data_IF_434253414268
#
_entry.id   IF_434253414268
#
_cell.length_a   1.000
_cell.length_b   1.000
_cell.length_c   1.000
_cell.angle_alpha   90.00
_cell.angle_beta   90.00
_cell.angle_gamma   90.00
#
_symmetry.space_group_name_H-M   'P 1'
#
loop_
_entity.id
_entity.type
_entity.pdbx_description
1 polymer ?
#
# COMPACT_ATOMS: atom_id res chain seq x y z
N UNK A 1 -26.29 -12.00 36.47
CA UNK A 1 -25.37 -12.99 35.55
C UNK A 1 -24.83 -12.02 34.21
N UNK A 2 -23.60 -11.29 34.37
CA UNK A 2 -22.85 -10.89 33.40
C UNK A 2 -22.08 -11.77 32.57
N UNK A 3 -22.30 -12.06 31.34
CA UNK A 3 -21.63 -13.10 30.82
C UNK A 3 -20.34 -12.22 30.67
N UNK A 4 -19.58 -12.85 30.93
CA UNK A 4 -17.49 -12.68 30.50
C UNK A 4 -17.37 -12.36 28.93
N UNK A 5 -17.73 -11.78 28.31
CA UNK A 5 -17.25 -11.18 27.27
C UNK A 5 -15.98 -12.41 27.09
N UNK A 6 -15.98 -13.07 26.04
CA UNK A 6 -14.80 -14.18 25.60
C UNK A 6 -13.60 -13.16 25.28
N UNK A 7 -12.66 -12.80 25.96
CA UNK A 7 -11.19 -12.73 25.58
C UNK A 7 -10.79 -13.14 25.19
N UNK A 8 -10.05 -13.05 23.74
CA UNK A 8 -9.90 -14.21 22.51
C UNK A 8 -7.94 -14.00 23.56
N UNK A 9 -7.53 -14.99 23.61
CA UNK A 9 -6.06 -15.43 23.49
C UNK A 9 -5.16 -14.18 22.75
N UNK A 10 -5.16 -13.08 23.47
CA UNK A 10 -3.66 -12.36 23.03
C UNK A 10 -2.81 -12.40 23.70
N UNK A 11 -1.42 -12.96 22.21
CA UNK A 11 -0.06 -13.23 23.21
C UNK A 11 0.05 -11.50 22.82
N UNK A 12 0.10 -11.10 21.68
CA UNK A 12 0.66 -9.98 21.61
C UNK A 12 -0.38 -8.77 21.21
N UNK A 13 -0.30 -7.34 21.30
CA UNK A 13 -0.94 -6.17 21.04
C UNK A 13 -0.17 -5.54 19.82
N UNK A 14 1.10 -5.61 20.16
CA UNK A 14 1.65 -4.84 18.85
C UNK A 14 3.03 -5.71 18.82
N UNK A 15 4.09 -5.17 18.06
CA UNK A 15 5.05 -5.74 17.52
C UNK A 15 5.99 -6.07 18.77
N UNK A 16 6.29 -5.03 19.28
CA UNK A 16 7.27 -4.71 20.52
C UNK A 16 7.11 -5.79 21.50
N UNK A 17 5.86 -6.34 21.57
CA UNK A 17 5.57 -7.27 22.39
C UNK A 17 6.28 -8.87 22.42
N UNK A 18 6.63 -9.23 21.16
CA UNK A 18 7.03 -10.29 20.32
C UNK A 18 8.34 -10.50 20.63
N UNK A 19 9.32 -9.52 20.93
CA UNK A 19 11.00 -9.46 21.14
C UNK A 19 11.07 -9.04 19.27
N UNK A 20 12.85 -9.37 19.63
CA UNK A 20 13.60 -9.30 17.93
C UNK A 20 13.15 -10.52 17.24
N UNK A 21 13.12 -9.82 15.63
CA UNK A 21 12.91 -11.04 14.74
C UNK A 21 11.71 -11.74 14.71
N UNK A 22 10.74 -10.97 15.50
CA UNK A 22 9.28 -11.46 15.27
C UNK A 22 8.32 -10.22 14.66
N UNK A 23 6.93 -10.66 14.85
CA UNK A 23 5.97 -9.39 14.42
C UNK A 23 4.34 -10.49 15.37
N UNK A 24 3.23 -9.02 15.50
CA UNK A 24 2.13 -9.42 16.21
C UNK A 24 1.64 -9.67 14.73
N UNK A 25 0.95 -11.04 14.28
CA UNK A 25 -0.18 -10.82 13.58
C UNK A 25 -1.45 -10.96 14.58
N UNK A 26 -2.10 -9.71 14.41
CA UNK A 26 -3.66 -9.57 14.85
C UNK A 26 -4.36 -10.62 13.92
N UNK A 27 -5.68 -11.08 14.00
CA UNK A 27 -6.77 -12.06 13.70
C UNK A 27 -7.92 -11.74 14.37
N UNK A 28 -8.82 -11.40 13.97
CA UNK A 28 -9.95 -11.25 14.78
C UNK A 28 -10.45 -12.05 15.78
N UNK A 29 -9.90 -13.60 15.91
CA UNK A 29 -9.96 -14.20 17.12
C UNK A 29 -8.92 -14.38 18.07
N UNK A 30 -8.09 -13.80 17.18
CA UNK A 30 -6.69 -14.60 18.27
C UNK A 30 -5.72 -13.58 17.67
N UNK A 31 -4.94 -12.93 19.31
CA UNK A 31 -3.23 -12.48 18.61
C UNK A 31 -2.02 -13.25 18.49
N UNK A 32 -0.97 -13.60 17.61
CA UNK A 32 0.20 -13.81 17.93
C UNK A 32 1.14 -13.66 17.50
N UNK A 33 2.53 -14.19 17.85
CA UNK A 33 4.00 -13.57 18.11
C UNK A 33 4.04 -14.69 17.03
N UNK A 34 4.29 -14.47 15.50
CA UNK A 34 5.29 -15.09 14.74
C UNK A 34 6.66 -14.25 14.12
N UNK A 35 7.44 -15.69 13.70
CA UNK A 35 8.98 -15.11 13.52
C UNK A 35 8.76 -14.22 11.94
N UNK A 36 9.78 -13.17 12.12
CA UNK A 36 9.62 -12.55 11.01
C UNK A 36 9.88 -13.60 9.41
N UNK A 37 9.81 -12.84 8.16
CA UNK A 37 9.80 -13.28 7.32
C UNK A 37 10.94 -12.94 6.47
N UNK A 38 11.34 -14.12 5.80
CA UNK A 38 13.07 -13.73 5.60
C UNK A 38 12.81 -13.07 4.15
N UNK A 39 13.83 -12.86 3.33
CA UNK A 39 14.06 -12.06 2.00
C UNK A 39 12.96 -12.86 0.60
N UNK A 40 12.40 -12.33 -0.22
CA UNK A 40 11.99 -13.48 -1.15
C UNK A 40 10.43 -13.96 -0.98
N UNK A 41 9.90 -13.24 0.47
CA UNK A 41 8.82 -13.88 0.66
C UNK A 41 7.82 -13.23 0.85
N UNK A 42 6.44 -13.26 0.77
CA UNK A 42 5.31 -12.98 0.54
C UNK A 42 5.03 -11.82 1.80
N UNK A 43 4.85 -10.82 1.98
CA UNK A 43 4.34 -9.73 3.00
C UNK A 43 3.19 -8.95 2.43
N UNK A 44 2.49 -8.55 3.50
CA UNK A 44 1.35 -7.00 3.75
C UNK A 44 1.77 -5.67 4.64
N UNK A 45 2.88 -6.04 5.14
CA UNK A 45 3.40 -4.98 6.16
C UNK A 45 5.25 -4.97 6.15
N UNK A 46 5.64 -3.75 6.24
CA UNK A 46 6.93 -3.35 6.44
C UNK A 46 7.68 -4.62 7.51
N UNK A 47 6.89 -4.34 8.78
CA UNK A 47 7.12 -5.05 10.00
C UNK A 47 7.19 -6.64 10.38
N UNK A 48 6.36 -7.20 9.63
CA UNK A 48 6.77 -8.60 9.12
C UNK A 48 7.99 -9.25 8.74
N UNK A 49 8.50 -8.16 7.67
CA UNK A 49 10.17 -8.51 7.12
C UNK A 49 11.17 -8.81 8.06
N UNK A 50 12.45 -9.48 8.36
CA UNK A 50 13.35 -9.42 8.60
C UNK A 50 14.50 -8.58 8.61
N UNK A 51 14.77 -7.88 10.05
CA UNK A 51 15.69 -6.63 10.25
C UNK A 51 15.09 -5.63 9.63
N UNK A 52 15.99 -4.56 8.49
CA UNK A 52 15.50 -3.19 7.59
C UNK A 52 14.58 -3.76 6.87
N UNK A 53 14.30 -5.14 6.39
CA UNK A 53 13.80 -5.03 5.12
C UNK A 53 12.45 -4.18 4.82
N UNK A 54 12.22 -3.96 3.65
CA UNK A 54 10.56 -3.54 3.15
C UNK A 54 9.79 -4.30 2.84
N UNK A 55 8.84 -4.48 2.54
CA UNK A 55 7.76 -4.87 1.89
C UNK A 55 7.58 -4.34 0.67
N UNK A 56 8.22 -4.93 -0.72
CA UNK A 56 7.83 -4.05 -1.89
C UNK A 56 7.08 -5.34 -2.80
N UNK A 57 6.02 -4.60 -3.35
CA UNK A 57 5.18 -5.16 -4.25
C UNK A 57 4.76 -6.56 -3.50
N UNK A 58 4.61 -6.76 -2.47
CA UNK A 58 4.14 -7.77 -1.38
C UNK A 58 5.47 -9.10 -1.09
N UNK A 59 6.73 -8.24 -1.24
CA UNK A 59 7.67 -9.41 -1.09
C UNK A 59 8.89 -8.65 -0.15
N UNK A 60 9.01 -9.19 0.71
CA UNK A 60 10.22 -8.52 1.78
C UNK A 60 12.13 -8.58 1.00
N UNK A 61 11.77 -7.00 0.75
CA UNK A 61 13.25 -6.64 -0.37
C UNK A 61 14.32 -6.08 0.53
N UNK A 62 15.48 -6.76 0.38
CA UNK A 62 16.71 -5.95 1.31
C UNK A 62 17.32 -4.48 0.44
N UNK A 63 18.05 -3.91 1.12
CA UNK A 63 18.06 -2.74 0.26
C UNK A 63 17.22 -1.74 -0.33
N UNK A 64 15.63 -1.87 -0.15
CA UNK A 64 14.48 -1.46 -0.24
C UNK A 64 14.66 0.36 0.47
N UNK A 65 14.25 0.76 -0.41
CA UNK A 65 13.91 2.10 0.17
C UNK A 65 12.49 2.72 0.12
N UNK A 66 12.33 3.21 1.42
CA UNK A 66 10.70 3.95 1.53
C UNK A 66 10.85 5.01 0.61
N UNK A 67 9.43 5.21 -0.37
CA UNK A 67 8.73 5.90 -1.05
C UNK A 67 9.22 5.51 -2.64
N UNK A 68 10.37 4.51 -2.77
CA UNK A 68 10.77 4.13 -3.79
C UNK A 68 9.53 3.06 -5.10
N UNK A 69 9.30 2.83 -5.88
CA UNK A 69 8.18 1.77 -6.24
C UNK A 69 8.18 0.31 -6.05
N UNK A 70 6.87 0.55 -5.81
CA UNK A 70 6.47 -1.00 -5.03
C UNK A 70 6.23 -1.10 -3.87
N UNK A 71 7.11 0.06 -3.06
CA UNK A 71 7.03 -0.04 -1.79
C UNK A 71 5.68 0.64 -0.81
N UNK A 72 5.13 0.19 0.58
CA UNK A 72 4.08 0.60 0.55
C UNK A 72 3.84 2.26 1.30
N UNK A 73 3.06 2.71 0.62
CA UNK A 73 2.84 4.06 1.26
C UNK A 73 1.15 4.54 1.60
N UNK A 74 1.14 5.79 2.29
CA UNK A 74 -0.13 6.10 2.88
C UNK A 74 -0.73 7.10 2.43
N UNK A 75 0.03 7.75 1.86
CA UNK A 75 -0.49 8.96 1.49
C UNK A 75 0.56 9.26 -0.14
N UNK A 76 -0.04 10.32 -0.60
CA UNK A 76 0.74 10.86 -2.27
C UNK A 76 2.78 11.43 -1.91
N UNK A 77 2.47 12.11 -0.61
CA UNK A 77 4.18 12.66 -0.36
C UNK A 77 4.55 11.67 0.28
N UNK A 78 4.59 10.41 0.76
CA UNK A 78 5.85 9.78 0.95
C UNK A 78 6.09 8.75 -0.34
N UNK A 79 5.83 8.85 -1.85
CA UNK A 79 6.12 8.59 -2.96
C UNK A 79 7.36 9.60 -3.37
N UNK A 80 8.16 9.33 -3.67
CA UNK A 80 9.30 9.92 -4.50
C UNK A 80 8.69 10.34 -5.71
N UNK A 81 9.05 12.12 -6.40
CA UNK A 81 9.12 12.58 -7.68
C UNK A 81 9.25 11.89 -8.82
N UNK A 82 7.52 11.82 -9.43
CA UNK A 82 7.61 10.44 -11.00
C UNK A 82 5.95 9.41 -10.12
N UNK A 83 6.47 9.48 -9.03
CA UNK A 83 5.70 8.56 -8.35
C UNK A 83 4.27 8.92 -7.67
N UNK A 84 3.44 8.12 -7.58
CA UNK A 84 2.24 8.46 -7.36
C UNK A 84 1.45 7.28 -6.28
N UNK A 85 0.75 7.57 -4.66
CA UNK A 85 0.06 6.21 -3.91
C UNK A 85 -0.86 5.99 -4.61
N UNK A 86 -1.29 4.29 -4.98
CA UNK A 86 -2.04 4.12 -5.54
C UNK A 86 -2.71 2.36 -5.02
N UNK A 87 -3.57 2.65 -4.37
CA UNK A 87 -4.31 1.01 -4.08
C UNK A 87 -4.00 -0.08 -5.42
N UNK A 88 -3.28 -0.98 -4.95
CA UNK A 88 -3.40 -2.33 -5.62
C UNK A 88 -4.24 -3.35 -5.22
N UNK A 89 -4.96 -3.75 -6.31
CA UNK A 89 -6.28 -5.06 -6.05
C UNK A 89 -5.66 -6.04 -5.68
N UNK A 90 -4.72 -6.34 -6.54
CA UNK A 90 -3.56 -7.49 -6.25
C UNK A 90 -2.84 -7.75 -4.79
N UNK A 91 -2.84 -7.03 -4.14
CA UNK A 91 -1.79 -6.54 -3.11
C UNK A 91 -3.45 -6.41 -1.15
N UNK A 92 -4.21 -5.80 -1.80
CA UNK A 92 -5.03 -5.08 -0.91
C UNK A 92 -4.55 -4.24 0.17
N UNK A 93 -3.21 -3.91 -0.55
CA UNK A 93 -2.84 -2.32 0.48
C UNK A 93 -2.22 -1.17 -0.88
N UNK A 94 -2.18 -0.02 -0.81
CA UNK A 94 -1.66 0.90 -1.45
C UNK A 94 0.31 0.54 -1.76
N UNK A 95 0.54 0.96 -2.69
CA UNK A 95 2.28 1.02 -2.92
C UNK A 95 2.50 2.15 -3.77
N UNK A 96 3.37 3.02 -3.67
CA UNK A 96 4.19 3.80 -4.75
C UNK A 96 4.34 2.69 -6.50
N UNK A 97 3.45 3.90 -7.20
CA UNK A 97 3.62 2.89 -8.26
C UNK A 97 3.72 4.38 -9.67
N UNK A 98 4.52 3.92 -10.47
CA UNK A 98 5.11 4.96 -11.73
C UNK A 98 3.60 5.92 -12.23
N UNK A 99 3.89 6.97 -12.15
CA UNK A 99 2.81 7.45 -13.23
C UNK A 99 2.82 7.17 -14.90
N UNK A 100 1.46 6.90 -15.33
CA UNK A 100 2.20 6.69 -16.85
C UNK A 100 2.63 7.69 -17.57
N UNK A 101 2.73 7.77 -18.67
CA UNK A 101 3.61 8.15 -19.63
C UNK A 101 3.10 8.34 -20.68
N UNK A 102 3.53 9.27 -21.58
CA UNK A 102 3.14 9.16 -22.98
C UNK A 102 1.95 8.51 -23.74
N UNK A 103 0.82 7.87 -24.23
CA UNK A 103 0.60 6.88 -25.08
C UNK A 103 0.76 5.40 -23.94
N UNK A 104 0.89 5.25 -22.90
CA UNK A 104 0.02 4.44 -21.60
C UNK A 104 -1.38 4.98 -21.24
N UNK A 105 -1.41 3.33 -20.91
CA UNK A 105 -3.40 3.43 -20.41
C UNK A 105 -3.40 4.44 -19.08
N UNK A 106 -4.26 5.01 -19.04
CA UNK A 106 -4.68 5.49 -17.50
C UNK A 106 -6.39 5.88 -17.83
N UNK A 107 -6.53 5.66 -16.29
CA UNK A 107 -8.19 5.86 -16.25
C UNK A 107 -8.65 7.26 -15.08
N UNK A 108 -9.31 7.38 -16.35
CA UNK A 108 -9.88 9.04 -16.12
C UNK A 108 -10.86 8.47 -15.19
N UNK A 109 -11.13 9.10 -14.02
CA UNK A 109 -11.88 9.40 -13.31
C UNK A 109 -13.13 10.60 -13.47
N UNK A 110 -14.50 9.62 -14.31
CA UNK A 110 -15.22 11.07 -14.88
C UNK A 110 -15.93 11.92 -14.27
N UNK A 111 -15.89 11.89 -12.99
CA UNK A 111 -16.58 12.32 -12.03
C UNK A 111 -16.19 13.16 -11.00
N UNK A 112 -15.65 14.59 -11.60
CA UNK A 112 -15.06 15.31 -10.43
C UNK A 112 -16.03 15.97 -9.32
N UNK A 113 -17.01 16.07 -9.14
CA UNK A 113 -17.84 16.26 -8.05
C UNK A 113 -17.72 14.83 -7.05
N UNK A 114 -17.16 13.82 -7.31
CA UNK A 114 -16.83 12.74 -6.16
C UNK A 114 -15.29 12.80 -5.41
N UNK A 115 -14.31 13.55 -6.51
CA UNK A 115 -12.98 14.32 -6.36
C UNK A 115 -12.97 15.47 -5.05
N UNK A 116 -14.38 16.46 -5.31
CA UNK A 116 -14.52 17.21 -4.48
C UNK A 116 -15.09 16.70 -2.96
N UNK A 117 -15.34 15.59 -2.97
CA UNK A 117 -16.56 15.06 -1.69
C UNK A 117 -15.53 13.86 -0.90
N UNK A 118 -14.21 14.07 -1.80
CA UNK A 118 -13.39 13.14 -1.39
C UNK A 118 -12.41 13.89 -0.21
N UNK A 119 -12.75 13.48 1.07
CA UNK A 119 -11.68 13.73 2.41
C UNK A 119 -10.55 13.12 2.21
N UNK A 120 -9.56 14.15 1.99
CA UNK A 120 -8.29 13.42 2.16
C UNK A 120 -7.85 13.77 0.47
N UNK A 121 -7.55 14.83 -0.01
CA UNK A 121 -6.36 14.61 -1.24
C UNK A 121 -5.17 14.12 -1.45
N UNK A 122 -4.50 13.98 0.38
CA UNK A 122 -3.20 13.32 0.48
C UNK A 122 -3.27 11.96 0.78
N UNK A 123 -4.45 11.03 0.79
CA UNK A 123 -4.43 9.54 0.91
C UNK A 123 -4.26 8.97 -0.84
N UNK A 124 -4.24 7.38 -0.27
CA UNK A 124 -4.18 6.68 -1.55
C UNK A 124 -5.03 7.07 -2.63
N UNK A 125 -4.40 6.84 -4.07
CA UNK A 125 -6.03 6.57 -5.48
C UNK A 125 -6.11 5.59 -5.40
N UNK A 126 -7.10 5.30 -6.43
CA UNK A 126 -7.49 4.14 -6.79
C UNK A 126 -6.32 3.51 -8.39
N UNK A 127 -6.06 4.77 -8.77
CA UNK A 127 -5.15 5.01 -9.85
C UNK A 127 -4.40 6.19 -9.87
N UNK A 128 -3.32 5.48 -10.23
CA UNK A 128 -2.31 7.05 -10.63
C UNK A 128 -2.62 8.14 -11.71
N UNK A 129 -2.37 9.40 -11.88
CA UNK A 129 -2.22 10.24 -12.63
C UNK A 129 -1.82 10.33 -13.79
N UNK A 130 -1.73 10.56 -15.20
CA UNK A 130 -0.49 10.80 -15.79
C UNK A 130 0.63 11.71 -15.41
N UNK A 131 1.96 11.09 -15.84
CA UNK A 131 2.97 12.01 -15.67
C UNK A 131 2.78 13.83 -16.00
N UNK A 132 3.69 14.71 -15.46
CA UNK A 132 3.16 15.97 -15.50
C UNK A 132 3.00 16.26 -16.91
N UNK A 133 2.32 17.42 -16.75
CA UNK A 133 1.87 17.73 -18.59
C UNK A 133 0.60 17.37 -19.31
N UNK A 134 0.48 15.44 -18.83
CA UNK A 134 0.03 14.53 -19.82
C UNK A 134 -1.59 14.83 -18.91
N UNK A 135 -2.77 14.69 -19.58
CA UNK A 135 -4.24 14.42 -20.07
C UNK A 135 -4.56 12.64 -19.95
N UNK A 136 -4.74 12.83 -19.04
CA UNK A 136 -6.10 11.41 -19.18
C UNK A 136 -6.63 11.45 -20.70
N UNK A 137 -6.82 10.97 -22.36
CA UNK A 137 -7.65 11.52 -23.40
C UNK A 137 -8.17 9.88 -23.57
N UNK A 138 -9.27 10.20 -24.23
CA UNK A 138 -10.24 8.87 -24.60
C UNK A 138 -9.24 8.45 -25.94
N UNK A 139 -8.94 7.24 -25.85
CA UNK A 139 -8.01 6.68 -26.98
C UNK A 139 -8.74 5.12 -27.25
N UNK A 140 -9.85 5.36 -28.61
CA UNK A 140 -10.48 4.37 -29.15
C UNK A 140 -11.16 3.76 -27.56
N UNK A 141 -11.55 2.28 -27.47
CA UNK A 141 -12.47 1.64 -25.90
C UNK A 141 -11.92 2.01 -24.59
N UNK A 142 -10.09 2.35 -24.66
CA UNK A 142 -9.92 3.40 -23.34
C UNK A 142 -9.39 4.68 -23.14
N UNK A 143 -8.78 5.18 -22.46
CA UNK A 143 -8.04 6.48 -21.74
C UNK A 143 -6.38 6.07 -22.04
N UNK A 144 -5.66 6.92 -22.84
CA UNK A 144 -4.53 7.18 -22.63
C UNK A 144 -3.43 8.40 -22.53
N UNK A 145 -2.53 8.53 -21.88
CA UNK A 145 -2.19 9.80 -21.11
C UNK A 145 -1.51 10.56 -22.66
N UNK A 146 -1.89 11.59 -23.03
CA UNK A 146 -1.31 12.49 -23.55
C UNK A 146 -1.24 14.01 -23.86
N UNK A 147 -1.23 14.76 -24.85
CA UNK A 147 -1.16 16.38 -24.51
C UNK A 147 -2.31 16.98 -24.49
#
# INVERSE_FOLDING_TARGET
MFQAGFVPPQDCMVDEDCGDLKYCLYEIENSKCLPCIPTDMPCTKDEECCSDQLCVWGQCTVNATRGAEGSICQGQSDCRPGLCCAFQRELLFPVCNPRPGQGESCLSHPNLLMDLLAWDQEGPRDHCPCADGLQCRPHGRGSVCGE
#
